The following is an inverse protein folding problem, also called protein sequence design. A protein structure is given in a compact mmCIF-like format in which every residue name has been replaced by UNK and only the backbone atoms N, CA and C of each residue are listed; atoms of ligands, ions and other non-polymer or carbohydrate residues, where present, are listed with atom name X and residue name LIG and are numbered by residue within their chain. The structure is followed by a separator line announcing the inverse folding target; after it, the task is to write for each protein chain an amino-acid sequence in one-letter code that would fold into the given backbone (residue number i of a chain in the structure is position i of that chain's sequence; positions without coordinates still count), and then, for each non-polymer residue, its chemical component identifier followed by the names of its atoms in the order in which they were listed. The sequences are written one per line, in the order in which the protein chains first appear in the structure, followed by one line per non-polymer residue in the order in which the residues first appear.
data_IF_194790656731
#
_entry.id   IF_194790656731
#
_cell.length_a   1.000
_cell.length_b   1.000
_cell.length_c   1.000
_cell.angle_alpha   90.00
_cell.angle_beta   90.00
_cell.angle_gamma   90.00
#
_symmetry.space_group_name_H-M   'P 1'
#
loop_
_entity.id
_entity.type
_entity.pdbx_description
1 polymer ?
#
# COMPACT_ATOMS: atom_id res chain seq x y z
N UNK A 1 -16.52 -8.99 59.58
CA UNK A 1 -15.79 -7.25 59.17
C UNK A 1 -15.16 -7.45 57.70
N UNK A 2 -16.07 -6.80 56.95
CA UNK A 2 -15.90 -7.56 55.24
C UNK A 2 -15.78 -6.10 54.88
N UNK A 3 -14.43 -5.49 54.34
CA UNK A 3 -14.15 -4.61 53.92
C UNK A 3 -13.94 -4.68 52.19
N UNK A 4 -15.09 -3.99 51.97
CA UNK A 4 -15.06 -3.46 50.76
C UNK A 4 -14.36 -2.22 50.01
N UNK A 5 -13.56 -2.91 49.16
CA UNK A 5 -12.24 -1.92 48.37
C UNK A 5 -13.43 -0.96 47.30
N UNK A 6 -13.30 0.03 47.76
CA UNK A 6 -14.58 1.41 46.93
C UNK A 6 -13.14 1.06 45.29
N UNK A 7 -13.30 1.02 44.11
CA UNK A 7 -12.49 1.70 43.45
C UNK A 7 -12.78 2.97 43.01
N UNK A 8 -12.05 4.11 43.01
CA UNK A 8 -12.15 5.71 43.13
C UNK A 8 -12.42 5.35 41.37
N UNK A 9 -13.32 5.92 41.18
CA UNK A 9 -13.60 6.48 39.60
C UNK A 9 -12.42 7.60 39.09
N UNK A 10 -11.98 6.84 38.07
CA UNK A 10 -11.16 7.84 37.06
C UNK A 10 -11.15 9.41 36.99
N UNK A 11 -11.03 10.13 36.15
CA UNK A 11 -11.28 11.70 35.73
C UNK A 11 -11.69 10.99 34.74
N UNK A 12 -12.71 11.80 33.94
CA UNK A 12 -12.98 11.52 32.39
C UNK A 12 -11.98 12.24 31.37
N UNK A 13 -10.55 11.98 31.43
CA UNK A 13 -9.96 12.33 30.37
C UNK A 13 -10.39 11.68 28.88
N UNK A 14 -10.75 12.67 28.66
CA UNK A 14 -10.77 12.78 27.03
C UNK A 14 -9.42 12.87 26.18
N UNK A 15 -8.59 10.90 25.39
CA UNK A 15 -7.85 10.90 25.01
C UNK A 15 -8.40 11.57 23.67
N UNK A 16 -7.76 12.69 23.20
CA UNK A 16 -8.16 13.34 21.85
C UNK A 16 -7.04 12.48 20.89
N UNK A 17 -6.67 11.47 20.35
CA UNK A 17 -5.82 10.82 19.47
C UNK A 17 -6.38 11.71 17.72
N UNK A 18 -5.82 12.55 17.39
CA UNK A 18 -5.48 13.35 16.16
C UNK A 18 -5.68 12.30 15.03
N UNK A 19 -6.82 12.08 14.57
CA UNK A 19 -7.32 11.15 13.38
C UNK A 19 -5.98 11.44 11.93
N UNK A 20 -5.78 12.54 11.80
CA UNK A 20 -4.78 12.46 10.87
C UNK A 20 -3.40 12.21 10.91
N UNK A 21 -3.15 12.28 12.53
CA UNK A 21 -1.72 11.66 12.61
C UNK A 21 -1.99 10.26 12.32
N UNK A 22 -3.25 9.42 13.03
CA UNK A 22 -3.11 7.96 13.06
C UNK A 22 -3.41 7.30 11.08
N UNK A 23 -4.02 8.65 10.49
CA UNK A 23 -4.41 8.06 9.35
C UNK A 23 -2.64 7.98 8.61
N UNK A 24 -2.27 9.52 8.34
CA UNK A 24 -1.24 9.35 7.98
C UNK A 24 0.07 8.44 8.36
N UNK A 25 0.45 7.90 10.06
CA UNK A 25 1.22 6.97 10.21
C UNK A 25 0.74 5.75 9.18
N UNK A 26 -0.76 5.30 8.94
CA UNK A 26 -1.47 3.96 8.83
C UNK A 26 -0.69 4.42 6.85
N UNK A 27 -1.28 5.52 6.24
CA UNK A 27 -0.47 5.64 4.99
C UNK A 27 0.92 5.69 4.78
N UNK A 28 2.11 5.76 5.44
CA UNK A 28 2.87 5.56 5.69
C UNK A 28 3.50 4.25 5.86
N UNK A 29 2.64 3.37 6.56
CA UNK A 29 3.11 2.44 7.15
C UNK A 29 2.95 1.04 6.01
N UNK A 30 1.58 1.82 5.66
CA UNK A 30 1.31 1.27 4.25
C UNK A 30 2.28 0.90 2.75
N UNK A 31 2.17 2.27 2.61
CA UNK A 31 3.56 2.45 1.75
C UNK A 31 4.89 1.89 1.63
N UNK A 32 5.43 2.11 3.34
CA UNK A 32 6.47 1.57 3.38
C UNK A 32 6.60 -0.13 3.04
N UNK A 33 5.92 -0.15 3.52
CA UNK A 33 5.00 -2.35 3.16
C UNK A 33 5.06 -2.43 1.83
N UNK A 34 4.01 -1.64 1.07
CA UNK A 34 4.34 -1.85 -0.71
C UNK A 34 5.93 -1.28 -0.84
N UNK A 35 6.50 -0.61 -0.83
CA UNK A 35 7.80 -0.53 -1.31
C UNK A 35 8.56 -1.98 -1.08
N UNK A 36 9.19 -2.09 0.05
CA UNK A 36 9.39 -3.36 0.29
C UNK A 36 9.13 -4.78 -0.05
N UNK A 37 7.99 -4.94 -0.07
CA UNK A 37 7.32 -6.17 -1.03
C UNK A 37 7.37 -5.89 -2.52
N UNK A 38 7.24 -4.98 -3.37
CA UNK A 38 7.63 -4.03 -4.49
C UNK A 38 9.18 -4.64 -4.90
N UNK A 39 10.15 -4.27 -3.86
CA UNK A 39 11.91 -4.91 -4.32
C UNK A 39 12.11 -6.11 -4.01
N UNK A 40 11.14 -7.01 -3.29
CA UNK A 40 11.49 -8.01 -3.21
C UNK A 40 11.29 -8.97 -4.34
N UNK A 41 9.91 -8.12 -5.25
CA UNK A 41 9.61 -9.47 -6.19
C UNK A 41 10.80 -8.61 -7.24
N UNK A 42 11.10 -6.99 -7.67
CA UNK A 42 12.13 -7.05 -8.44
C UNK A 42 13.18 -7.92 -8.07
N UNK A 43 13.37 -8.23 -6.95
CA UNK A 43 14.40 -9.47 -6.69
C UNK A 43 14.93 -10.61 -7.37
N UNK A 44 13.44 -10.97 -7.34
CA UNK A 44 12.76 -12.42 -7.79
C UNK A 44 13.15 -12.45 -8.91
N UNK A 45 12.63 -11.01 -9.71
CA UNK A 45 12.92 -11.23 -10.95
C UNK A 45 13.77 -10.98 -11.46
N UNK A 46 15.12 -10.63 -11.02
CA UNK A 46 16.15 -10.56 -11.09
C UNK A 46 16.79 -11.74 -11.05
N UNK A 47 16.39 -12.38 -9.98
CA UNK A 47 17.50 -13.54 -9.79
C UNK A 47 16.94 -14.71 -10.70
N UNK A 48 15.51 -14.44 -11.04
CA UNK A 48 14.85 -15.15 -12.40
C UNK A 48 15.39 -15.22 -13.47
N UNK A 49 15.86 -14.14 -14.07
CA UNK A 49 16.83 -13.46 -15.24
C UNK A 49 17.89 -13.96 -15.41
N UNK A 50 18.88 -13.73 -14.31
CA UNK A 50 20.09 -14.68 -14.44
C UNK A 50 20.33 -16.00 -13.94
N UNK A 51 19.23 -16.92 -13.93
CA UNK A 51 19.25 -18.24 -13.77
C UNK A 51 19.22 -18.76 -15.14
N UNK A 52 18.41 -17.77 -16.15
CA UNK A 52 17.97 -17.81 -17.54
C UNK A 52 19.10 -17.70 -18.24
N UNK A 53 20.43 -16.85 -17.86
CA UNK A 53 21.26 -16.57 -18.32
C UNK A 53 22.63 -17.49 -17.86
N UNK A 54 22.86 -17.40 -16.79
CA UNK A 54 23.43 -18.19 -16.32
C UNK A 54 23.23 -20.06 -15.42
N UNK A 55 22.47 -20.00 -16.05
CA UNK A 55 21.22 -21.39 -15.40
C UNK A 55 21.30 -21.50 -14.09
N UNK A 56 21.04 -22.70 -13.70
CA UNK A 56 20.29 -23.41 -12.15
C UNK A 56 22.01 -23.24 -10.99
N UNK A 57 21.77 -22.51 -10.06
CA UNK A 57 22.81 -22.20 -8.78
C UNK A 57 23.26 -23.41 -8.75
N UNK A 58 24.65 -23.42 -8.70
CA UNK A 58 25.08 -24.93 -8.29
C UNK A 58 25.34 -25.89 -9.36
N UNK A 59 24.78 -26.01 -10.38
CA UNK A 59 25.06 -27.19 -11.39
C UNK A 59 26.05 -26.75 -12.76
N UNK A 60 26.89 -27.38 -12.64
CA UNK A 60 27.92 -27.61 -13.40
C UNK A 60 27.37 -27.36 -14.93
N UNK A 61 27.76 -26.43 -15.91
CA UNK A 61 27.49 -26.49 -17.19
C UNK A 61 28.63 -26.75 -18.24
N UNK A 62 29.36 -27.21 -18.82
CA UNK A 62 30.24 -26.85 -19.85
C UNK A 62 29.77 -26.51 -20.78
N UNK A 63 28.73 -25.70 -21.37
CA UNK A 63 27.93 -25.34 -22.56
C UNK A 63 27.56 -23.63 -21.81
N UNK A 64 28.13 -23.56 -20.79
CA UNK A 64 27.59 -22.25 -20.03
C UNK A 64 27.99 -20.75 -21.19
N UNK A 65 27.20 -20.27 -20.95
CA UNK A 65 27.96 -18.74 -22.22
C UNK A 65 27.83 -17.68 -21.18
N UNK A 66 27.13 -17.91 -20.00
CA UNK A 66 27.65 -16.81 -19.02
C UNK A 66 27.44 -17.11 -17.70
N UNK A 67 28.02 -16.69 -16.83
CA UNK A 67 28.32 -16.65 -15.40
C UNK A 67 28.21 -15.94 -14.45
N UNK A 68 27.62 -16.21 -12.53
CA UNK A 68 27.65 -15.07 -11.71
C UNK A 68 28.76 -14.54 -11.29
N UNK A 69 28.82 -13.44 -11.12
CA UNK A 69 29.28 -12.58 -10.83
C UNK A 69 29.53 -11.53 -9.91
N UNK A 70 28.78 -12.37 -9.00
CA UNK A 70 28.30 -11.91 -7.59
C UNK A 70 27.15 -11.02 -7.92
N UNK A 71 26.63 -9.99 -6.41
CA UNK A 71 25.87 -9.23 -6.27
C UNK A 71 26.62 -7.40 -6.05
N UNK A 72 26.19 -6.97 -6.77
CA UNK A 72 26.80 -5.17 -6.02
C UNK A 72 25.60 -4.02 -5.60
N UNK A 73 26.16 -3.33 -5.26
CA UNK A 73 24.65 -2.18 -4.88
C UNK A 73 24.23 -0.96 -5.88
N UNK A 74 23.36 -1.69 -6.46
CA UNK A 74 22.93 -0.65 -7.25
C UNK A 74 21.69 0.31 -7.06
N UNK A 75 20.99 0.93 -7.68
CA UNK A 75 19.94 1.81 -7.16
C UNK A 75 18.98 1.29 -8.30
N UNK A 76 17.51 1.45 -7.72
CA UNK A 76 15.88 1.76 -9.27
C UNK A 76 15.23 3.05 -8.71
N UNK A 77 15.04 3.48 -9.37
CA UNK A 77 13.37 4.48 -9.19
C UNK A 77 12.32 3.90 -8.97
N UNK A 78 11.99 4.58 -8.48
CA UNK A 78 10.14 4.61 -7.97
C UNK A 78 9.40 5.75 -8.14
N UNK A 79 8.86 5.60 -8.99
CA UNK A 79 8.34 7.64 -9.23
C UNK A 79 9.65 8.21 -8.75
N UNK A 80 9.88 9.34 -8.74
CA UNK A 80 10.63 10.11 -8.50
C UNK A 80 11.60 9.76 -7.46
N UNK A 81 11.17 8.96 -6.59
CA UNK A 81 12.59 8.55 -5.56
C UNK A 81 13.64 6.71 -5.83
N UNK A 82 15.06 7.90 -5.54
CA UNK A 82 15.96 6.45 -6.32
C UNK A 82 16.38 5.69 -4.50
N UNK A 83 15.85 4.53 -4.97
CA UNK A 83 16.04 3.39 -3.77
C UNK A 83 17.16 2.64 -3.86
N UNK A 84 18.26 2.39 -3.10
CA UNK A 84 18.94 1.23 -3.33
C UNK A 84 18.45 -0.23 -3.26
N UNK A 85 19.17 -1.07 -4.35
CA UNK A 85 19.03 -2.56 -4.31
C UNK A 85 20.16 -3.39 -4.55
N UNK A 86 19.87 -4.53 -4.15
CA UNK A 86 21.27 -5.42 -4.58
C UNK A 86 21.10 -5.45 -5.93
N UNK A 87 22.01 -5.68 -7.21
CA UNK A 87 22.47 -5.68 -8.22
C UNK A 87 22.83 -7.41 -8.57
N UNK A 88 22.50 -8.29 -9.03
CA UNK A 88 23.17 -9.17 -9.47
C UNK A 88 23.73 -9.12 -10.55
N UNK A 89 25.04 -9.53 -10.68
CA UNK A 89 26.07 -9.00 -12.20
C UNK A 89 26.12 -10.63 -12.80
N UNK A 90 26.02 -10.72 -14.08
CA UNK A 90 26.63 -11.93 -14.70
C UNK A 90 27.55 -11.31 -15.79
N UNK A 91 28.41 -12.38 -16.22
CA UNK A 91 29.35 -12.31 -17.04
C UNK A 91 29.21 -13.33 -18.23
N UNK A 92 29.85 -12.72 -19.31
CA UNK A 92 30.07 -13.59 -19.97
C UNK A 92 30.97 -14.96 -19.93
N UNK A 93 30.76 -16.37 -20.55
CA UNK A 93 31.88 -17.24 -19.74
C UNK A 93 33.06 -17.00 -20.00
N UNK A 94 33.29 -16.30 -21.03
CA UNK A 94 35.08 -15.72 -21.86
C UNK A 94 35.53 -15.01 -20.60
N UNK A 95 34.69 -14.16 -19.75
CA UNK A 95 35.14 -13.04 -19.01
C UNK A 95 35.09 -11.87 -19.97
N UNK A 96 34.66 -11.63 -21.02
CA UNK A 96 34.77 -10.84 -22.21
C UNK A 96 33.95 -9.30 -21.35
N UNK A 97 33.13 -9.87 -20.92
CA UNK A 97 32.14 -8.21 -20.78
C UNK A 97 30.95 -9.08 -19.74
N UNK A 98 30.62 -7.51 -19.26
CA UNK A 98 29.07 -7.89 -18.11
C UNK A 98 28.46 -7.69 -19.21
N UNK A 99 27.18 -8.47 -18.97
CA UNK A 99 25.83 -9.32 -19.57
C UNK A 99 24.83 -8.12 -18.76
N UNK A 100 24.23 -7.33 -19.20
CA UNK A 100 23.24 -6.06 -18.35
C UNK A 100 21.83 -7.08 -18.27
N UNK A 101 21.01 -6.67 -16.87
CA UNK A 101 19.81 -7.43 -16.89
C UNK A 101 18.83 -6.48 -17.69
N UNK A 102 18.32 -6.83 -18.64
CA UNK A 102 16.84 -6.03 -18.84
C UNK A 102 15.94 -5.65 -17.91
N UNK A 103 15.75 -6.89 -16.96
CA UNK A 103 15.32 -6.62 -15.42
C UNK A 103 15.08 -4.87 -14.88
N UNK A 104 16.87 -5.10 -14.73
CA UNK A 104 17.76 -3.91 -13.58
C UNK A 104 17.23 -2.50 -14.62
N UNK A 105 17.39 -2.75 -15.92
CA UNK A 105 17.34 -1.01 -16.73
C UNK A 105 15.89 -0.83 -16.92
N UNK A 106 15.21 -1.85 -16.98
CA UNK A 106 13.66 -1.03 -16.77
C UNK A 106 13.14 -0.12 -15.44
N UNK A 107 13.96 -0.11 -14.33
CA UNK A 107 13.71 0.33 -13.29
C UNK A 107 14.73 1.46 -13.34
N UNK A 108 15.71 1.56 -14.30
CA UNK A 108 16.80 2.66 -13.88
C UNK A 108 16.19 4.01 -14.87
N UNK A 109 14.90 3.89 -15.22
CA UNK A 109 14.37 5.49 -15.95
C UNK A 109 12.97 5.52 -15.19
N UNK A 110 13.39 6.85 -14.61
CA UNK A 110 12.06 7.10 -13.39
C UNK A 110 10.86 7.70 -14.54
N UNK A 111 10.35 7.95 -15.90
CA UNK A 111 9.54 7.97 -16.90
C UNK A 111 8.88 6.86 -16.47
N UNK A 112 9.43 5.26 -16.93
CA UNK A 112 8.96 4.05 -17.02
C UNK A 112 8.60 3.73 -15.63
N UNK A 113 9.39 4.12 -14.38
CA UNK A 113 9.02 3.72 -13.23
C UNK A 113 7.71 4.56 -12.59
N UNK A 114 6.63 5.14 -13.64
CA UNK A 114 5.61 5.85 -13.32
C UNK A 114 4.32 4.59 -12.74
N UNK A 115 3.56 5.61 -12.18
CA UNK A 115 2.52 4.78 -11.44
C UNK A 115 2.17 3.25 -11.90
N UNK A 116 2.38 3.13 -13.05
CA UNK A 116 1.95 1.39 -14.02
C UNK A 116 2.55 0.54 -13.06
N UNK A 117 3.89 0.74 -12.85
CA UNK A 117 4.42 -0.86 -12.35
C UNK A 117 4.70 -0.26 -10.93
N UNK A 118 3.96 0.56 -10.39
CA UNK A 118 3.82 0.56 -8.83
C UNK A 118 2.15 0.16 -8.86
N UNK A 119 1.24 0.38 -9.85
CA UNK A 119 -0.13 0.11 -9.73
C UNK A 119 0.00 -1.36 -10.06
N UNK A 120 1.28 -1.99 -11.19
CA UNK A 120 1.39 -3.62 -11.74
C UNK A 120 2.30 -4.67 -10.48
N UNK A 121 2.65 -3.70 -9.68
CA UNK A 121 3.03 -4.19 -8.27
C UNK A 121 2.13 -4.55 -7.28
N UNK A 122 1.55 -3.33 -7.12
CA UNK A 122 -0.13 -3.64 -6.18
C UNK A 122 -1.15 -4.63 -6.42
N UNK A 123 -0.98 -3.94 -8.00
CA UNK A 123 -1.95 -5.16 -8.09
C UNK A 123 -1.99 -6.80 -8.28
N UNK A 124 -0.92 -7.12 -8.33
CA UNK A 124 -0.14 -8.56 -8.30
C UNK A 124 -0.10 -8.80 -6.30
N UNK A 125 -0.22 -7.57 -5.85
CA UNK A 125 0.01 -7.92 -4.20
C UNK A 125 -1.10 -7.58 -3.59
N UNK A 126 -2.17 -7.05 -3.99
CA UNK A 126 -3.43 -7.03 -3.39
C UNK A 126 -4.22 -8.23 -4.64
N UNK A 127 -3.96 -9.22 -3.17
CA UNK A 127 -4.95 -10.82 -3.57
C UNK A 127 -6.18 -10.09 -3.67
N UNK A 128 -7.14 -11.34 -5.15
CA UNK A 128 -8.14 -10.78 -5.22
C UNK A 128 -9.08 -11.41 -3.64
N UNK A 129 -8.91 -12.26 -3.19
CA UNK A 129 -9.02 -12.26 -1.04
C UNK A 129 -9.27 -10.91 -0.38
N UNK A 130 -8.33 -9.87 -0.58
CA UNK A 130 -8.04 -9.11 -0.04
C UNK A 130 -8.75 -7.75 -0.09
N UNK A 131 -9.18 -7.78 -1.63
CA UNK A 131 -10.06 -6.96 -2.40
C UNK A 131 -11.65 -7.86 -2.32
N UNK A 132 -11.86 -8.59 -2.08
CA UNK A 132 -13.52 -9.21 -1.88
C UNK A 132 -13.52 -8.91 -0.07
N UNK A 133 -12.85 -9.13 1.10
CA UNK A 133 -12.51 -8.93 1.87
C UNK A 133 -12.94 -7.37 2.16
N UNK A 134 -11.84 -6.39 1.55
CA UNK A 134 -12.51 -5.04 2.03
C UNK A 134 -13.24 -4.76 1.47
N UNK A 135 -14.13 -4.89 0.47
CA UNK A 135 -15.45 -4.82 -0.51
C UNK A 135 -16.67 -5.57 0.51
N UNK A 136 -16.34 -6.65 0.74
CA UNK A 136 -17.38 -7.04 2.71
C UNK A 136 -17.49 -6.29 2.84
N UNK A 137 -16.18 -5.88 3.72
CA UNK A 137 -16.32 -4.94 5.18
C UNK A 137 -16.64 -3.31 4.60
N UNK A 138 -15.78 -2.69 3.47
CA UNK A 138 -16.73 -1.76 3.37
C UNK A 138 -18.26 -1.67 3.17
N UNK A 139 -19.04 -2.85 2.72
CA UNK A 139 -20.40 -2.79 2.21
C UNK A 139 -20.96 -3.20 3.53
N UNK A 140 -20.54 -3.71 4.43
CA UNK A 140 -21.35 -4.12 6.15
C UNK A 140 -20.66 -2.46 6.49
N UNK A 141 -19.77 -1.72 6.67
CA UNK A 141 -19.79 -0.34 7.04
C UNK A 141 -20.94 0.42 6.63
N UNK A 142 -21.08 0.44 5.27
CA UNK A 142 -22.17 1.34 4.80
C UNK A 142 -23.66 0.92 4.84
N UNK A 143 -23.86 -0.01 4.81
CA UNK A 143 -25.45 -0.92 5.29
C UNK A 143 -25.83 -1.09 6.94
N UNK A 144 -24.57 -0.80 7.42
CA UNK A 144 -24.79 -0.34 9.82
C UNK A 144 -25.92 0.69 9.02
N UNK A 145 -26.72 0.37 10.45
CA UNK A 145 -27.74 1.18 11.31
C UNK A 145 -27.14 2.19 11.59
N UNK A 146 -27.74 3.39 11.46
CA UNK A 146 -26.65 4.69 12.16
C UNK A 146 -27.94 5.15 13.28
N UNK A 147 -28.72 4.34 13.54
CA UNK A 147 -29.65 4.47 14.80
C UNK A 147 -29.57 4.03 16.18
N UNK A 148 -28.00 3.34 16.62
CA UNK A 148 -27.87 3.49 17.93
C UNK A 148 -27.03 4.42 19.00
N UNK A 149 -27.18 5.48 18.40
CA UNK A 149 -26.81 6.90 18.47
C UNK A 149 -27.90 8.04 18.26
N UNK A 150 -27.76 8.56 19.11
CA UNK A 150 -28.00 10.16 18.77
C UNK A 150 -27.09 10.94 18.17
N UNK A 151 -27.56 11.80 16.98
CA UNK A 151 -26.44 12.34 16.18
C UNK A 151 -26.92 13.61 16.49
N UNK A 152 -25.49 14.60 16.78
CA UNK A 152 -26.33 16.15 16.95
C UNK A 152 -25.55 16.89 15.47
N UNK A 153 -24.65 16.55 14.72
CA UNK A 153 -24.70 16.74 13.95
C UNK A 153 -24.06 16.18 12.83
N UNK A 154 -23.91 16.38 11.31
CA UNK A 154 -23.63 15.39 10.28
C UNK A 154 -23.15 16.82 9.31
N UNK A 155 -21.92 16.30 9.05
CA UNK A 155 -21.06 16.63 8.18
C UNK A 155 -20.93 16.09 6.93
N UNK A 156 -21.25 16.68 5.72
CA UNK A 156 -20.92 16.23 4.57
C UNK A 156 -19.93 17.04 3.61
N UNK A 157 -18.76 16.13 2.88
CA UNK A 157 -17.87 17.36 2.34
C UNK A 157 -17.33 16.26 1.40
N UNK A 158 -17.29 17.06 -0.26
CA UNK A 158 -16.05 16.09 -1.16
C UNK A 158 -15.00 16.58 -1.33
N UNK A 159 -14.25 15.14 -1.46
CA UNK A 159 -12.72 14.75 -1.48
C UNK A 159 -12.34 14.69 -2.60
N UNK A 160 -11.79 15.24 -3.65
CA UNK A 160 -11.37 15.04 -5.14
C UNK A 160 -9.50 14.24 -5.01
N UNK A 161 -9.98 12.91 -4.82
CA UNK A 161 -8.79 12.06 -5.44
C UNK A 161 -8.91 11.52 -6.95
N UNK A 162 -7.45 12.28 -7.32
CA UNK A 162 -7.12 12.25 -8.93
C UNK A 162 -9.01 12.59 -9.50
N UNK A 163 -8.95 11.43 -10.45
CA UNK A 163 -10.41 11.79 -11.46
C UNK A 163 -12.03 11.35 -10.47
N UNK A 164 -11.82 10.78 -9.21
CA UNK A 164 -13.06 10.61 -8.63
C UNK A 164 -13.34 11.45 -7.38
N UNK A 165 -14.54 12.28 -7.44
CA UNK A 165 -15.11 13.08 -6.03
C UNK A 165 -15.73 12.15 -5.31
N UNK A 166 -15.05 11.59 -3.65
CA UNK A 166 -15.54 10.95 -2.97
C UNK A 166 -16.42 12.01 -1.92
N UNK A 167 -17.42 11.72 -1.66
CA UNK A 167 -18.55 12.39 -1.09
C UNK A 167 -18.27 11.20 0.61
N UNK A 168 -17.99 12.30 1.45
CA UNK A 168 -17.58 11.63 3.27
C UNK A 168 -18.60 12.08 3.76
N UNK A 169 -19.07 11.37 4.75
CA UNK A 169 -20.03 11.83 5.74
C UNK A 169 -19.35 11.63 7.11
N UNK A 170 -19.39 12.49 7.90
CA UNK A 170 -19.03 12.65 9.59
C UNK A 170 -20.02 12.73 10.30
N UNK A 171 -20.67 11.80 11.45
CA UNK A 171 -21.21 12.44 12.58
C UNK A 171 -20.85 12.58 13.72
N UNK A 172 -21.35 13.78 14.35
CA UNK A 172 -20.55 13.70 16.02
C UNK A 172 -21.86 13.19 17.02
N UNK A 173 -22.02 12.52 17.72
CA UNK A 173 -22.92 11.81 18.57
C UNK A 173 -22.86 13.31 20.05
N UNK A 174 -24.17 13.07 20.63
CA UNK A 174 -24.49 13.79 21.55
C UNK A 174 -23.33 13.75 22.87
N UNK A 175 -22.46 12.76 22.39
CA UNK A 175 -21.29 12.65 23.42
C UNK A 175 -20.22 12.98 23.14
N UNK A 176 -20.18 14.01 21.62
CA UNK A 176 -19.01 14.73 20.79
C UNK A 176 -17.96 13.74 20.34
N UNK A 177 -18.48 12.87 20.16
CA UNK A 177 -18.14 11.60 19.04
C UNK A 177 -17.87 12.38 18.06
N UNK A 178 -17.25 12.25 17.15
CA UNK A 178 -16.59 11.81 15.85
C UNK A 178 -16.77 10.96 15.09
N UNK A 179 -17.75 10.67 14.26
CA UNK A 179 -17.40 8.94 13.36
C UNK A 179 -18.03 9.50 12.43
N UNK A 180 -17.04 8.39 10.85
CA UNK A 180 -17.31 8.20 9.89
C UNK A 180 -18.33 7.56 9.44
N UNK A 181 -19.89 8.50 9.04
CA UNK A 181 -20.80 7.77 8.66
C UNK A 181 -20.94 6.55 7.24
N UNK A 182 -20.60 7.11 6.17
CA UNK A 182 -20.89 6.91 4.87
C UNK A 182 -19.57 7.36 4.57
N UNK A 183 -19.29 6.68 3.23
CA UNK A 183 -18.54 7.52 1.84
C UNK A 183 -18.86 6.81 0.72
N UNK A 184 -19.33 7.57 -0.27
CA UNK A 184 -19.71 7.02 -1.55
C UNK A 184 -19.16 8.01 -2.82
N UNK A 185 -18.68 7.19 -3.81
CA UNK A 185 -18.10 7.90 -5.03
C UNK A 185 -19.13 8.95 -5.01
N UNK A 186 -18.81 10.07 -5.84
CA UNK A 186 -19.63 10.89 -6.68
C UNK A 186 -19.57 11.16 -7.82
N UNK A 187 -20.50 11.52 -8.72
CA UNK A 187 -19.98 12.12 -10.12
C UNK A 187 -20.51 14.15 -9.84
N UNK A 188 -19.62 14.96 -10.27
CA UNK A 188 -19.67 16.61 -9.65
C UNK A 188 -21.23 16.91 -10.64
N UNK A 189 -22.04 16.29 -10.67
CA UNK A 189 -24.00 17.12 -10.74
C UNK A 189 -24.93 15.39 -10.58
N UNK A 190 -24.66 15.25 -9.34
CA UNK A 190 -26.16 14.56 -9.06
C UNK A 190 -27.15 14.53 -7.54
N UNK A 191 -28.01 15.24 -7.74
CA UNK A 191 -28.94 14.96 -6.68
C UNK A 191 -28.98 13.68 -5.78
N UNK A 192 -28.91 12.52 -6.74
CA UNK A 192 -28.83 11.12 -6.26
C UNK A 192 -27.99 10.96 -5.06
N UNK A 193 -26.80 11.29 -5.24
CA UNK A 193 -25.77 11.11 -3.99
C UNK A 193 -26.26 11.48 -2.62
N UNK A 194 -26.67 12.78 -2.58
CA UNK A 194 -26.96 13.58 -1.18
C UNK A 194 -28.37 12.76 -0.49
N UNK A 195 -29.46 12.04 -1.21
CA UNK A 195 -30.30 11.08 -0.88
C UNK A 195 -29.89 9.63 -0.41
N UNK A 196 -28.83 9.21 -0.91
CA UNK A 196 -28.26 7.91 -0.55
C UNK A 196 -27.26 7.91 0.71
N UNK A 197 -26.75 8.94 1.24
CA UNK A 197 -26.72 9.02 2.92
C UNK A 197 -27.45 9.27 3.70
#
# INVERSE_FOLDING_TARGET
MTTSIKKKSLPEQSVTVPWVDILQDAEDGLLALSIRVGLQVLQQMMAAEVEQLAGPKGRHDPQRQAVRHGTEVGSVFLGDRKISVPHPRVRAADGSEEIPLDTYHQFQDPTLATQAVLERMLYGLVSRRFIQATQQALDRFLQRRLDDRTWVVVMIDGLRVADHLVVGALGIDADGHKRVLGLVEGATENHTVVMAL
#
